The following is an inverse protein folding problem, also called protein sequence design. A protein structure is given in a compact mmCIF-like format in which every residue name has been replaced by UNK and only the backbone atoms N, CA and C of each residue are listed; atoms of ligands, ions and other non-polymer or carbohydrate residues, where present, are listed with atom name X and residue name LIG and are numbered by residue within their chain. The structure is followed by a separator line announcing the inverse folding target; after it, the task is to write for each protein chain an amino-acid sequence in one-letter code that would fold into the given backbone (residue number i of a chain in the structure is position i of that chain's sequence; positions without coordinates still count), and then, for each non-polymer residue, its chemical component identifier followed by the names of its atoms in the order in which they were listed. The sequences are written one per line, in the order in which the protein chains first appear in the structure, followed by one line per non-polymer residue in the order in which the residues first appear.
data_IF_662451239947
#
_entry.id   IF_662451239947
#
_cell.length_a   1.000
_cell.length_b   1.000
_cell.length_c   1.000
_cell.angle_alpha   90.00
_cell.angle_beta   90.00
_cell.angle_gamma   90.00
#
_symmetry.space_group_name_H-M   'P 1'
#
loop_
_entity.id
_entity.type
_entity.pdbx_description
1 polymer ?
#
# COMPACT_ATOMS: atom_id res chain seq x y z
N UNK A 1 -22.73 32.99 -24.05
CA UNK A 1 -23.28 32.75 -22.22
C UNK A 1 -22.15 32.41 -22.25
N UNK A 2 -20.65 32.88 -21.22
CA UNK A 2 -19.66 32.55 -20.95
C UNK A 2 -19.48 31.60 -20.68
N UNK A 3 -19.07 30.36 -20.31
CA UNK A 3 -18.66 28.96 -19.78
C UNK A 3 -17.93 29.25 -18.86
N UNK A 4 -18.35 29.41 -17.50
CA UNK A 4 -17.86 29.41 -16.06
C UNK A 4 -17.65 28.11 -15.46
N UNK A 5 -16.39 27.67 -15.53
CA UNK A 5 -15.89 26.69 -15.24
C UNK A 5 -15.30 26.84 -13.55
N UNK A 6 -16.57 26.64 -12.45
CA UNK A 6 -15.66 26.81 -11.34
C UNK A 6 -15.19 25.33 -10.81
N UNK A 7 -13.86 25.30 -10.66
CA UNK A 7 -13.76 24.11 -10.29
C UNK A 7 -13.56 24.25 -8.35
N UNK A 8 -14.62 24.11 -8.14
CA UNK A 8 -14.37 23.50 -6.43
C UNK A 8 -14.05 22.49 -6.12
N UNK A 9 -12.64 22.40 -5.14
CA UNK A 9 -12.70 21.03 -4.92
C UNK A 9 -13.40 21.65 -3.30
N UNK A 10 -14.55 20.90 -3.51
CA UNK A 10 -14.93 20.76 -2.32
C UNK A 10 -14.69 19.42 -1.47
N UNK A 11 -14.10 18.99 -0.24
CA UNK A 11 -13.86 18.14 0.75
C UNK A 11 -15.26 18.31 1.36
N UNK A 12 -16.03 17.02 1.17
CA UNK A 12 -17.25 17.40 1.95
C UNK A 12 -16.86 16.57 3.36
N UNK A 13 -16.80 17.21 4.57
CA UNK A 13 -16.51 16.88 5.82
C UNK A 13 -17.70 15.83 6.21
N UNK A 14 -18.07 15.10 5.84
CA UNK A 14 -18.68 14.12 6.24
C UNK A 14 -18.43 13.87 7.64
N UNK A 15 -18.95 14.26 8.95
CA UNK A 15 -19.55 14.58 9.77
C UNK A 15 -20.30 13.14 10.14
N UNK A 16 -20.51 12.23 10.09
CA UNK A 16 -21.04 10.64 9.98
C UNK A 16 -20.07 10.81 11.66
N UNK A 17 -20.90 10.86 12.29
CA UNK A 17 -20.54 10.28 13.75
C UNK A 17 -20.49 8.42 13.67
N UNK A 18 -19.21 7.97 13.59
CA UNK A 18 -19.08 6.62 13.68
C UNK A 18 -19.93 6.28 14.81
N UNK A 19 -20.75 5.49 14.57
CA UNK A 19 -21.83 4.89 15.30
C UNK A 19 -20.60 3.98 15.81
N UNK A 20 -20.38 3.84 17.08
CA UNK A 20 -19.45 3.20 17.77
C UNK A 20 -20.48 1.68 17.86
N UNK A 21 -19.36 0.58 17.53
CA UNK A 21 -19.69 -0.96 18.19
C UNK A 21 -19.09 -0.63 19.39
N UNK A 22 -19.62 -0.46 20.40
CA UNK A 22 -19.74 -0.40 22.28
C UNK A 22 -19.69 -1.95 22.33
N UNK A 23 -19.14 -2.86 22.41
CA UNK A 23 -19.16 -3.91 23.50
C UNK A 23 -18.27 -3.30 24.83
N UNK A 24 -19.38 -2.97 25.68
CA UNK A 24 -19.56 -3.04 26.99
C UNK A 24 -19.13 -3.70 27.74
N UNK A 25 -18.08 -4.26 28.85
CA UNK A 25 -18.46 -4.26 29.82
C UNK A 25 -17.45 -3.33 31.08
N UNK A 26 -17.16 -2.18 31.70
CA UNK A 26 -16.60 -1.65 32.87
C UNK A 26 -15.98 -2.49 33.57
N UNK A 27 -14.85 -1.89 34.40
CA UNK A 27 -14.35 -1.34 35.50
C UNK A 27 -13.12 -0.74 35.64
N UNK A 28 -13.47 0.59 35.53
CA UNK A 28 -12.49 1.44 36.35
C UNK A 28 -11.49 1.05 36.60
N UNK A 29 -10.14 2.03 36.95
CA UNK A 29 -9.88 3.15 38.08
C UNK A 29 -8.03 3.35 38.12
N UNK A 30 -7.97 4.42 37.05
CA UNK A 30 -7.18 5.48 37.39
C UNK A 30 -5.41 5.23 37.48
N UNK A 31 -4.76 5.42 36.30
CA UNK A 31 -3.13 6.20 36.33
C UNK A 31 -2.67 6.62 37.94
N UNK A 32 -1.05 7.50 37.60
CA UNK A 32 -0.65 7.03 36.86
C UNK A 32 1.04 6.99 37.53
N UNK A 33 2.21 7.73 37.33
CA UNK A 33 3.24 6.97 36.59
C UNK A 33 5.18 6.86 36.95
N UNK A 34 5.66 6.45 36.73
CA UNK A 34 7.57 6.90 35.87
C UNK A 34 8.20 6.21 36.19
N UNK A 35 9.11 6.34 35.07
CA UNK A 35 10.41 5.95 34.30
C UNK A 35 11.92 5.62 35.10
N UNK A 36 12.09 4.85 34.71
CA UNK A 36 14.05 4.98 35.13
C UNK A 36 14.69 4.60 36.25
N UNK A 37 15.72 3.34 36.05
CA UNK A 37 17.01 3.38 36.32
C UNK A 37 17.87 2.11 37.09
N UNK A 38 18.59 1.80 36.61
CA UNK A 38 19.87 0.85 37.14
C UNK A 38 19.70 0.45 38.33
N UNK A 39 20.77 -0.79 38.14
CA UNK A 39 20.80 -1.70 39.82
C UNK A 39 22.33 -1.32 40.18
N UNK A 40 22.34 -0.22 41.28
CA UNK A 40 23.75 -0.31 42.28
C UNK A 40 23.50 -1.05 43.56
N UNK A 41 24.83 -1.89 43.92
CA UNK A 41 25.25 -2.97 44.64
C UNK A 41 25.04 -2.04 46.02
N UNK A 42 24.75 -3.05 46.92
CA UNK A 42 25.19 -3.01 48.94
C UNK A 42 25.29 -3.84 49.28
N UNK A 43 26.33 -4.39 49.51
CA UNK A 43 26.44 -5.48 50.53
C UNK A 43 26.13 -4.92 51.38
N UNK A 44 26.15 -6.48 53.16
CA UNK A 44 26.26 -6.16 54.28
C UNK A 44 26.01 -7.33 54.84
N UNK A 45 26.57 -8.34 55.41
CA UNK A 45 27.68 -8.68 56.25
C UNK A 45 26.69 -9.01 57.36
N UNK A 46 27.10 -10.38 57.63
CA UNK A 46 27.17 -11.37 59.11
C UNK A 46 25.97 -11.16 60.12
N UNK A 47 25.66 -11.64 61.32
CA UNK A 47 26.08 -12.89 61.83
C UNK A 47 24.95 -13.67 62.41
N UNK A 48 24.84 -14.72 62.73
CA UNK A 48 23.98 -15.53 63.45
C UNK A 48 24.31 -17.34 63.12
N UNK A 49 24.73 -17.52 64.03
CA UNK A 49 24.78 -19.28 63.73
C UNK A 49 23.98 -20.63 64.71
N UNK A 50 23.82 -21.54 64.36
CA UNK A 50 23.15 -22.91 64.32
C UNK A 50 23.70 -24.34 63.55
N UNK A 51 24.93 -24.63 63.46
CA UNK A 51 24.62 -26.43 62.89
C UNK A 51 24.47 -27.13 63.89
N UNK A 52 24.02 -28.52 64.03
CA UNK A 52 24.50 -29.23 63.04
C UNK A 52 23.54 -30.28 62.30
N UNK A 53 23.47 -31.66 61.57
CA UNK A 53 24.46 -32.42 61.52
C UNK A 53 24.41 -33.10 59.79
N UNK A 54 25.68 -33.77 60.12
CA UNK A 54 25.97 -34.38 58.54
C UNK A 54 24.92 -35.67 57.98
N UNK A 55 24.97 -35.91 56.81
CA UNK A 55 25.05 -37.02 56.22
C UNK A 55 25.49 -36.98 54.66
N UNK A 56 26.17 -37.42 54.61
CA UNK A 56 27.35 -38.52 53.70
C UNK A 56 26.76 -38.25 51.92
N UNK A 57 27.93 -37.69 51.18
CA UNK A 57 28.54 -37.77 49.43
C UNK A 57 28.85 -38.81 49.35
N UNK A 58 28.03 -39.56 48.16
CA UNK A 58 28.41 -41.01 47.53
C UNK A 58 28.70 -40.72 46.41
N UNK A 59 30.05 -40.59 45.87
CA UNK A 59 30.19 -40.10 43.91
C UNK A 59 30.26 -41.95 43.80
N UNK A 60 29.92 -42.03 42.91
CA UNK A 60 30.49 -43.22 41.90
C UNK A 60 30.58 -42.40 40.32
N UNK A 61 31.56 -42.47 40.14
CA UNK A 61 32.63 -43.09 39.23
C UNK A 61 32.74 -43.55 38.45
N UNK A 62 33.06 -42.67 37.13
CA UNK A 62 33.10 -42.15 35.62
C UNK A 62 34.01 -43.84 35.26
N UNK A 63 33.51 -44.67 34.43
CA UNK A 63 34.21 -45.37 33.60
C UNK A 63 34.30 -45.54 32.30
N UNK A 64 35.09 -45.39 31.41
CA UNK A 64 34.64 -45.05 30.04
C UNK A 64 34.47 -46.79 29.47
N UNK A 65 32.96 -46.55 28.53
CA UNK A 65 33.50 -47.39 27.53
C UNK A 65 32.84 -46.98 25.90
N UNK A 66 33.81 -46.73 25.20
CA UNK A 66 33.49 -47.41 24.24
C UNK A 66 32.64 -47.62 23.35
N UNK A 67 32.23 -46.84 21.79
CA UNK A 67 31.35 -47.02 20.88
C UNK A 67 30.16 -47.64 20.81
N UNK A 68 29.03 -47.42 22.00
CA UNK A 68 27.71 -47.59 21.91
C UNK A 68 26.60 -46.92 21.34
N UNK A 69 26.13 -47.32 20.67
CA UNK A 69 25.08 -45.54 20.01
C UNK A 69 24.14 -45.38 21.01
N UNK A 70 24.48 -43.62 21.07
CA UNK A 70 23.52 -43.10 22.38
C UNK A 70 22.71 -43.56 22.44
N UNK A 71 22.41 -44.33 23.74
CA UNK A 71 21.31 -44.47 24.43
C UNK A 71 19.97 -43.44 23.89
N UNK A 72 18.97 -44.11 23.07
CA UNK A 72 17.77 -43.25 22.99
C UNK A 72 16.79 -42.81 24.20
N UNK A 73 17.14 -43.66 25.50
CA UNK A 73 16.36 -43.24 26.77
C UNK A 73 17.31 -42.11 27.54
N UNK A 74 18.88 -41.73 27.17
CA UNK A 74 19.35 -40.96 27.24
C UNK A 74 19.10 -39.66 27.03
N UNK A 75 18.88 -39.67 25.57
CA UNK A 75 18.67 -38.40 24.42
C UNK A 75 17.23 -37.89 25.12
N UNK A 76 16.14 -39.19 25.10
CA UNK A 76 14.54 -38.59 25.51
C UNK A 76 14.97 -37.78 26.66
N UNK A 77 15.58 -38.08 27.44
CA UNK A 77 15.24 -37.56 28.88
C UNK A 77 16.24 -36.18 29.22
N UNK A 78 17.04 -35.96 28.17
CA UNK A 78 18.07 -34.56 28.20
C UNK A 78 17.83 -33.86 27.30
N UNK A 79 16.63 -33.93 26.10
CA UNK A 79 15.70 -33.54 25.03
C UNK A 79 15.12 -32.41 25.44
N UNK A 80 14.71 -30.94 25.43
CA UNK A 80 14.00 -30.07 25.78
C UNK A 80 12.07 -30.92 25.09
N UNK A 81 12.04 -31.28 24.12
CA UNK A 81 11.21 -31.99 23.41
C UNK A 81 10.24 -32.48 24.19
N UNK A 82 9.12 -31.90 24.97
CA UNK A 82 7.89 -32.26 26.10
C UNK A 82 7.58 -33.31 25.56
N UNK A 83 7.08 -34.24 26.54
CA UNK A 83 6.40 -35.29 26.00
C UNK A 83 7.47 -36.87 25.42
N UNK A 84 8.56 -36.28 25.14
CA UNK A 84 9.35 -37.37 24.90
C UNK A 84 9.86 -38.66 25.59
N UNK A 85 10.58 -37.44 26.99
CA UNK A 85 10.79 -38.58 27.99
C UNK A 85 9.82 -39.47 28.49
N UNK A 86 8.47 -38.57 28.45
CA UNK A 86 7.27 -40.13 29.13
C UNK A 86 6.92 -41.33 27.96
N UNK A 87 7.44 -41.27 26.80
CA UNK A 87 7.43 -42.41 25.78
C UNK A 87 8.60 -43.36 25.63
N UNK A 88 10.07 -42.77 25.65
CA UNK A 88 11.21 -43.49 25.94
C UNK A 88 11.39 -43.74 27.29
N UNK A 89 11.05 -44.50 28.13
CA UNK A 89 11.32 -45.17 29.60
C UNK A 89 11.84 -46.27 29.44
N UNK A 90 13.19 -46.41 30.48
CA UNK A 90 13.87 -47.74 30.62
C UNK A 90 12.65 -49.14 30.75
N UNK A 91 12.21 -49.54 30.31
CA UNK A 91 11.32 -51.16 31.14
C UNK A 91 10.32 -51.64 29.53
N UNK A 92 9.45 -52.34 30.16
CA UNK A 92 8.25 -52.82 29.09
C UNK A 92 7.55 -51.88 28.43
N UNK A 93 7.02 -51.59 27.40
CA UNK A 93 6.05 -51.06 26.67
C UNK A 93 4.74 -51.38 27.16
N UNK A 94 4.27 -50.28 28.03
CA UNK A 94 2.65 -50.11 28.50
C UNK A 94 1.64 -49.35 28.00
N UNK A 95 0.98 -49.47 28.76
CA UNK A 95 -0.27 -48.41 27.79
C UNK A 95 -0.11 -47.03 28.15
N UNK A 96 0.85 -46.78 29.44
CA UNK A 96 0.82 -45.14 29.50
C UNK A 96 2.03 -44.88 28.46
N UNK A 97 2.69 -45.53 27.84
CA UNK A 97 4.06 -45.12 26.91
C UNK A 97 2.74 -44.90 25.07
N UNK A 98 2.00 -45.75 25.31
CA UNK A 98 1.21 -45.82 23.94
C UNK A 98 0.64 -44.62 24.27
N UNK A 99 -0.24 -44.17 24.84
CA UNK A 99 -0.98 -43.02 25.57
C UNK A 99 0.01 -41.70 24.96
N UNK A 100 0.74 -41.58 25.80
CA UNK A 100 1.71 -40.83 25.54
C UNK A 100 2.11 -40.51 24.00
N UNK A 101 2.49 -41.70 23.49
CA UNK A 101 3.19 -41.60 21.97
C UNK A 101 2.20 -41.23 21.02
N UNK A 102 0.95 -41.10 21.43
CA UNK A 102 -0.61 -40.78 20.89
C UNK A 102 -1.00 -39.56 20.91
N UNK A 103 -0.30 -39.04 21.75
CA UNK A 103 -0.58 -37.63 22.41
C UNK A 103 0.01 -36.30 22.40
N UNK A 104 1.56 -36.90 21.48
CA UNK A 104 2.40 -36.47 21.24
C UNK A 104 2.74 -36.60 19.87
N UNK A 105 1.42 -37.09 18.78
CA UNK A 105 2.04 -37.54 18.21
C UNK A 105 1.01 -36.68 17.21
N UNK A 106 -0.46 -36.51 18.22
CA UNK A 106 -1.72 -35.68 18.05
C UNK A 106 -1.08 -34.08 18.08
N UNK A 107 -0.61 -34.04 19.06
CA UNK A 107 0.14 -32.75 19.28
C UNK A 107 1.01 -32.29 18.20
N UNK A 108 1.84 -32.70 17.72
CA UNK A 108 2.54 -32.63 16.38
C UNK A 108 2.23 -32.46 15.06
N UNK A 109 1.16 -33.27 14.95
CA UNK A 109 0.48 -33.56 13.83
C UNK A 109 -0.04 -32.03 13.45
N UNK A 110 -0.89 -31.96 14.73
CA UNK A 110 -1.69 -30.17 15.13
C UNK A 110 -0.95 -29.07 14.75
N UNK A 111 0.62 -28.91 15.35
CA UNK A 111 1.72 -28.33 15.25
C UNK A 111 1.70 -28.19 13.91
N UNK A 112 2.39 -29.30 13.04
CA UNK A 112 2.63 -29.18 11.57
C UNK A 112 1.65 -28.20 11.17
N UNK A 113 0.41 -28.85 10.50
CA UNK A 113 -1.00 -28.17 10.24
C UNK A 113 -1.09 -27.24 10.46
N UNK A 114 -0.83 -26.82 11.09
CA UNK A 114 -1.47 -24.97 11.77
C UNK A 114 0.25 -24.12 11.42
N UNK A 115 1.65 -24.93 11.57
CA UNK A 115 2.66 -23.87 10.44
C UNK A 115 2.90 -24.06 9.25
N UNK A 116 2.30 -25.30 8.19
CA UNK A 116 1.66 -25.21 6.97
C UNK A 116 0.72 -24.05 6.40
N UNK A 117 -0.02 -24.17 7.15
CA UNK A 117 -1.21 -23.77 7.11
C UNK A 117 -0.93 -21.73 7.20
N UNK A 118 -0.42 -21.47 7.95
CA UNK A 118 0.42 -19.96 8.49
C UNK A 118 1.38 -19.64 7.02
N UNK A 119 2.55 -21.03 6.70
CA UNK A 119 2.88 -20.42 5.87
C UNK A 119 2.84 -20.29 4.00
N UNK A 120 1.18 -21.12 3.97
CA UNK A 120 0.63 -20.90 2.70
C UNK A 120 0.10 -19.53 2.78
N UNK A 121 -0.75 -19.32 4.10
CA UNK A 121 -1.36 -17.67 4.29
C UNK A 121 0.17 -16.94 3.70
N UNK A 122 1.29 -16.67 4.36
CA UNK A 122 2.28 -15.79 4.28
C UNK A 122 2.58 -16.08 2.85
N UNK A 123 2.88 -16.86 2.39
CA UNK A 123 2.28 -16.81 1.05
C UNK A 123 2.09 -16.07 -0.44
N UNK A 124 0.37 -16.31 0.53
CA UNK A 124 -0.49 -15.39 -0.20
C UNK A 124 -0.74 -14.02 -0.49
N UNK A 125 0.66 -13.35 0.37
CA UNK A 125 0.86 -12.12 0.39
C UNK A 125 -0.74 -11.33 0.43
N UNK A 126 -1.56 -11.88 1.47
CA UNK A 126 -2.48 -10.94 2.10
C UNK A 126 -1.96 -9.56 2.44
N UNK A 127 -3.02 -8.37 1.87
CA UNK A 127 -2.21 -6.77 2.61
C UNK A 127 -3.92 -6.43 3.42
N UNK A 128 -3.79 -5.67 4.29
CA UNK A 128 -4.96 -4.85 4.47
C UNK A 128 -4.93 -3.05 4.52
N UNK A 129 -5.42 -2.83 3.83
CA UNK A 129 -5.22 -0.92 3.46
C UNK A 129 -6.06 -0.53 4.94
N UNK A 130 -5.33 0.74 5.84
CA UNK A 130 -5.91 1.51 6.19
C UNK A 130 -6.44 2.95 5.64
N UNK A 131 -7.37 3.36 6.11
CA UNK A 131 -8.51 4.63 5.29
C UNK A 131 -7.59 5.87 6.26
N UNK A 132 -7.26 6.69 6.13
CA UNK A 132 -6.93 7.91 7.14
C UNK A 132 -7.45 9.35 6.69
N UNK A 133 -8.02 9.93 7.27
CA UNK A 133 -8.29 11.35 6.61
C UNK A 133 -7.79 12.47 7.28
N UNK A 134 -6.55 13.17 7.21
CA UNK A 134 -5.91 14.12 7.74
C UNK A 134 -6.06 15.33 7.10
N UNK A 135 -6.57 16.44 8.25
CA UNK A 135 -6.54 18.08 7.66
C UNK A 135 -5.25 18.71 7.43
N UNK A 136 -5.08 19.30 6.55
CA UNK A 136 -3.84 20.17 6.02
C UNK A 136 -3.65 21.60 6.11
N UNK A 137 -3.44 22.38 6.95
CA UNK A 137 -3.61 24.36 6.23
C UNK A 137 -3.23 23.98 4.85
N UNK A 138 -2.22 23.69 4.15
CA UNK A 138 -1.17 23.88 3.22
C UNK A 138 -1.11 22.58 2.36
N UNK A 139 -2.05 22.70 1.11
CA UNK A 139 -1.92 21.12 -0.05
C UNK A 139 -1.63 22.12 -1.43
N UNK A 140 -0.92 21.08 -1.74
CA UNK A 140 -0.18 21.30 -3.46
C UNK A 140 -1.60 21.77 -4.39
N UNK A 141 -1.42 22.30 -4.88
CA UNK A 141 -2.51 22.40 -5.81
C UNK A 141 -2.49 21.54 -7.14
N UNK A 142 -3.84 20.90 -7.36
CA UNK A 142 -3.24 20.20 -8.09
C UNK A 142 -3.00 20.60 -9.60
N UNK A 143 -2.14 19.89 -10.92
CA UNK A 143 -2.45 20.39 -12.22
C UNK A 143 -4.00 19.99 -13.09
N UNK A 144 -4.47 21.43 -13.15
CA UNK A 144 -5.54 21.13 -14.07
C UNK A 144 -5.36 21.27 -15.63
N UNK A 145 -6.36 20.37 -16.26
CA UNK A 145 -5.68 20.05 -17.88
C UNK A 145 -7.06 20.26 -18.08
N UNK A 146 -7.14 21.52 -19.15
CA UNK A 146 -8.84 21.98 -19.73
C UNK A 146 -8.24 21.48 -21.77
N UNK A 147 -9.23 20.90 -22.04
CA UNK A 147 -9.06 20.73 -23.12
C UNK A 147 -10.38 21.35 -23.88
N UNK A 148 -11.11 22.00 -24.90
CA UNK A 148 -12.04 22.23 -25.72
C UNK A 148 -12.82 21.01 -26.60
N UNK A 149 -14.36 20.19 -25.86
CA UNK A 149 -14.25 19.42 -26.50
C UNK A 149 -14.69 19.29 -28.13
N UNK A 150 -14.64 20.96 -28.96
CA UNK A 150 -14.81 20.73 -30.09
C UNK A 150 -12.78 20.67 -30.54
N UNK A 151 -12.43 20.14 -31.16
CA UNK A 151 -11.21 19.77 -31.56
C UNK A 151 -10.89 20.50 -32.46
N UNK A 152 -11.78 20.99 -33.42
CA UNK A 152 -10.83 22.06 -34.38
C UNK A 152 -11.61 23.10 -34.84
N UNK A 153 -11.35 24.51 -34.86
CA UNK A 153 -12.06 25.64 -35.34
C UNK A 153 -12.43 25.48 -36.97
N UNK A 154 -13.70 25.51 -37.45
CA UNK A 154 -14.18 25.46 -38.42
C UNK A 154 -13.98 26.25 -39.10
N UNK A 155 -13.87 27.52 -38.58
CA UNK A 155 -13.73 28.76 -39.05
C UNK A 155 -12.39 28.89 -40.05
N UNK A 156 -11.01 28.33 -39.44
CA UNK A 156 -9.80 27.70 -40.07
C UNK A 156 -9.28 27.30 -40.85
N UNK A 157 -10.36 26.03 -41.49
CA UNK A 157 -9.99 24.95 -42.16
C UNK A 157 -10.16 25.43 -43.40
N UNK A 158 -9.42 25.50 -44.58
CA UNK A 158 -9.05 25.30 -46.15
C UNK A 158 -9.95 24.28 -46.85
N UNK A 159 -10.05 24.02 -47.56
CA UNK A 159 -10.50 23.01 -48.70
C UNK A 159 -9.61 21.91 -48.68
N UNK A 160 -8.25 22.60 -48.50
CA UNK A 160 -7.51 21.49 -48.99
C UNK A 160 -7.18 20.52 -47.94
N UNK A 161 -7.00 21.51 -46.39
CA UNK A 161 -7.14 20.49 -45.01
C UNK A 161 -8.46 19.58 -45.10
N UNK A 162 -9.45 19.74 -45.56
CA UNK A 162 -10.82 19.11 -45.42
C UNK A 162 -10.68 17.82 -46.62
N UNK A 163 -10.00 18.29 -47.38
CA UNK A 163 -9.65 16.68 -48.72
C UNK A 163 -9.10 15.63 -48.08
N UNK A 164 -7.75 16.20 -47.17
CA UNK A 164 -7.07 15.13 -46.64
C UNK A 164 -7.84 14.50 -44.90
N UNK A 165 -8.54 15.37 -44.36
CA UNK A 165 -8.51 14.69 -42.63
C UNK A 165 -10.45 15.05 -42.72
N UNK A 166 -10.85 14.91 -43.68
CA UNK A 166 -12.35 14.43 -43.60
C UNK A 166 -12.89 13.54 -42.99
N UNK A 167 -12.59 12.07 -43.11
CA UNK A 167 -13.04 11.42 -42.81
C UNK A 167 -11.98 10.85 -41.44
N UNK A 168 -11.15 11.56 -40.87
CA UNK A 168 -11.00 11.58 -39.85
C UNK A 168 -11.55 12.49 -38.30
N UNK A 169 -11.51 13.88 -39.27
CA UNK A 169 -12.58 14.44 -38.28
C UNK A 169 -14.51 14.16 -38.63
N UNK A 170 -14.87 13.76 -39.42
CA UNK A 170 -16.22 13.44 -39.55
C UNK A 170 -16.64 15.08 -40.13
N UNK A 171 -16.18 15.42 -41.13
CA UNK A 171 -16.96 16.56 -41.61
C UNK A 171 -17.09 16.28 -43.20
N UNK A 172 -18.09 16.09 -43.64
CA UNK A 172 -17.80 15.88 -45.17
C UNK A 172 -18.34 17.34 -45.71
N UNK A 173 -16.93 17.67 -47.01
CA UNK A 173 -16.90 18.75 -47.21
C UNK A 173 -18.23 19.58 -48.30
N UNK A 174 -18.87 18.50 -49.00
CA UNK A 174 -20.43 18.80 -49.39
C UNK A 174 -21.19 19.37 -48.50
N UNK A 175 -21.30 18.23 -47.43
CA UNK A 175 -22.34 19.09 -46.90
C UNK A 175 -21.90 20.54 -45.57
N UNK A 176 -20.66 20.49 -45.19
CA UNK A 176 -20.37 21.83 -45.01
C UNK A 176 -20.10 22.66 -45.94
N UNK A 177 -20.06 22.72 -46.90
CA UNK A 177 -20.45 23.94 -47.87
C UNK A 177 -21.82 23.97 -48.16
N UNK A 178 -22.68 23.01 -47.86
CA UNK A 178 -24.15 23.50 -48.23
C UNK A 178 -25.08 23.99 -47.17
N UNK A 179 -24.20 23.54 -45.72
CA UNK A 179 -24.93 24.48 -44.71
C UNK A 179 -24.03 26.00 -44.64
N UNK A 180 -23.39 26.24 -45.70
CA UNK A 180 -23.04 27.62 -45.27
C UNK A 180 -21.59 28.16 -44.74
N UNK A 181 -21.14 27.12 -44.29
CA UNK A 181 -20.51 27.71 -42.87
C UNK A 181 -18.96 28.40 -43.73
N UNK A 182 -18.16 29.33 -43.71
CA UNK A 182 -17.44 29.79 -44.63
C UNK A 182 -16.40 29.27 -43.73
N UNK A 183 -15.70 28.67 -44.65
CA UNK A 183 -14.17 28.40 -44.80
C UNK A 183 -13.19 29.35 -45.06
N UNK A 184 -11.73 29.28 -44.29
CA UNK A 184 -10.46 30.07 -44.25
C UNK A 184 -10.18 29.74 -46.09
N UNK A 185 -9.59 31.10 -46.59
CA UNK A 185 -9.00 30.77 -47.47
C UNK A 185 -7.76 29.66 -47.58
N UNK A 186 -7.52 29.33 -49.07
CA UNK A 186 -6.26 28.75 -48.90
C UNK A 186 -4.71 29.84 -48.93
N UNK A 187 -4.34 29.69 -48.35
CA UNK A 187 -2.89 30.35 -48.25
C UNK A 187 -2.19 30.11 -49.72
N UNK A 188 -2.67 30.53 -50.92
CA UNK A 188 -1.59 30.38 -52.18
C UNK A 188 -0.16 31.09 -52.12
N UNK A 189 0.34 31.67 -51.41
CA UNK A 189 1.33 31.80 -51.42
C UNK A 189 2.62 30.83 -50.82
N UNK A 190 2.04 29.94 -49.95
CA UNK A 190 2.95 29.09 -49.04
C UNK A 190 3.39 27.68 -50.03
N UNK A 191 4.43 26.84 -49.39
CA UNK A 191 4.47 25.98 -50.54
C UNK A 191 3.81 24.66 -49.61
N UNK A 192 3.72 23.76 -50.86
CA UNK A 192 2.70 22.42 -50.40
C UNK A 192 3.24 21.51 -49.71
N UNK A 193 3.32 21.89 -48.44
CA UNK A 193 4.00 21.15 -46.98
C UNK A 193 2.96 19.64 -46.94
N UNK A 194 3.41 18.39 -46.83
CA UNK A 194 3.05 17.25 -46.97
C UNK A 194 2.07 17.25 -45.58
N UNK A 195 0.67 16.44 -44.85
CA UNK A 195 -0.09 16.54 -44.25
C UNK A 195 0.68 16.25 -42.87
N UNK A 196 0.72 17.12 -41.95
CA UNK A 196 1.09 16.78 -40.43
C UNK A 196 0.50 17.08 -39.57
N UNK A 197 -0.23 16.24 -39.06
CA UNK A 197 -0.95 16.04 -37.95
C UNK A 197 -0.98 16.76 -36.93
N UNK A 198 0.38 16.93 -36.22
CA UNK A 198 0.72 17.85 -35.39
C UNK A 198 0.51 19.30 -35.40
N UNK A 199 1.32 19.84 -36.80
CA UNK A 199 1.03 21.13 -37.80
C UNK A 199 -0.49 21.87 -37.44
N UNK A 200 -1.17 20.14 -38.16
CA UNK A 200 -2.94 20.20 -38.14
C UNK A 200 -3.23 21.16 -37.04
N UNK A 201 -3.39 20.09 -35.90
CA UNK A 201 -3.71 20.87 -34.74
C UNK A 201 -3.28 21.46 -34.07
N UNK A 202 -2.19 22.14 -33.84
CA UNK A 202 -1.29 22.88 -33.56
C UNK A 202 -1.94 24.74 -34.36
N UNK A 203 -2.24 25.07 -35.45
CA UNK A 203 -3.15 25.40 -36.56
C UNK A 203 -4.14 25.29 -36.12
N UNK A 204 -5.40 24.31 -35.95
CA UNK A 204 -6.61 24.27 -36.09
C UNK A 204 -7.32 24.41 -34.62
N UNK A 205 -6.73 24.06 -33.68
CA UNK A 205 -6.78 23.55 -32.69
C UNK A 205 -7.33 24.84 -31.40
N UNK A 206 -8.00 25.09 -30.76
CA UNK A 206 -8.61 25.84 -29.74
C UNK A 206 -7.61 26.86 -28.85
N UNK A 207 -6.86 28.14 -29.77
CA UNK A 207 -5.98 29.13 -28.29
C UNK A 207 -6.90 29.32 -27.65
N UNK A 208 -6.33 29.29 -26.42
CA UNK A 208 -6.59 29.54 -24.89
C UNK A 208 -6.59 31.25 -24.37
N UNK A 209 -6.18 31.75 -25.14
CA UNK A 209 -6.16 33.37 -25.08
C UNK A 209 -7.54 34.03 -25.62
N UNK A 210 -8.59 33.21 -26.70
CA UNK A 210 -9.56 33.45 -27.31
C UNK A 210 -10.75 32.75 -25.84
N UNK A 211 -10.75 31.60 -25.63
CA UNK A 211 -11.58 30.87 -24.33
C UNK A 211 -11.72 31.40 -23.30
N UNK A 212 -10.22 31.97 -22.59
CA UNK A 212 -10.13 32.82 -21.54
C UNK A 212 -10.49 33.98 -20.95
N UNK A 213 -11.91 34.05 -20.51
CA UNK A 213 -12.49 35.25 -20.44
C UNK A 213 -12.10 35.82 -19.18
N UNK A 214 -11.54 35.53 -18.40
CA UNK A 214 -11.06 35.44 -16.89
C UNK A 214 -10.47 34.26 -16.16
N UNK A 215 -9.35 34.65 -15.22
CA UNK A 215 -8.41 33.82 -14.35
C UNK A 215 -8.42 34.06 -13.30
N UNK A 216 -8.65 33.53 -12.03
CA UNK A 216 -8.31 33.63 -10.54
C UNK A 216 -7.91 32.99 -9.95
N UNK A 217 -6.36 32.68 -9.47
CA UNK A 217 -6.32 32.30 -8.70
C UNK A 217 -5.86 32.78 -7.06
N UNK A 218 -6.34 32.23 -5.80
CA UNK A 218 -6.37 32.85 -4.68
C UNK A 218 -6.27 34.41 -4.41
N UNK A 219 -7.42 34.65 -5.14
CA UNK A 219 -7.48 36.14 -5.87
C UNK A 219 -6.25 37.09 -6.33
N UNK A 220 -5.14 36.31 -6.56
CA UNK A 220 -4.63 37.38 -7.83
C UNK A 220 -5.10 36.59 -9.57
N UNK A 221 -4.54 37.68 -10.20
CA UNK A 221 -5.06 37.21 -12.16
C UNK A 221 -3.82 36.71 -12.30
N UNK A 222 -4.32 35.36 -13.21
CA UNK A 222 -3.87 34.77 -13.74
C UNK A 222 -3.83 35.04 -15.33
N UNK A 223 -3.81 34.60 -16.53
CA UNK A 223 -3.70 34.38 -18.14
C UNK A 223 -3.03 33.15 -18.84
N UNK A 224 -3.11 33.02 -20.06
CA UNK A 224 -2.78 32.11 -20.87
C UNK A 224 -1.87 31.73 -20.72
N UNK A 225 -0.79 32.43 -20.51
CA UNK A 225 0.71 32.36 -19.96
C UNK A 225 1.07 31.72 -18.63
N UNK A 226 0.35 31.45 -18.08
CA UNK A 226 0.69 30.39 -16.83
C UNK A 226 -0.37 29.23 -17.17
N UNK A 227 -0.40 28.79 -18.22
CA UNK A 227 -1.05 27.53 -18.65
C UNK A 227 0.10 26.98 -20.42
N UNK A 228 0.55 25.96 -20.08
CA UNK A 228 1.28 25.00 -20.75
C UNK A 228 1.02 24.52 -21.88
N UNK A 229 1.14 24.36 -23.31
CA UNK A 229 0.14 23.38 -24.46
C UNK A 229 1.04 21.99 -23.81
N UNK A 230 0.37 21.07 -24.11
CA UNK A 230 0.21 19.75 -23.48
C UNK A 230 0.70 19.22 -25.18
N UNK A 231 2.47 19.79 -25.76
CA UNK A 231 2.70 18.92 -26.93
C UNK A 231 3.68 17.87 -27.02
N UNK A 232 2.86 16.59 -26.66
CA UNK A 232 3.73 15.67 -26.61
C UNK A 232 3.92 14.40 -25.28
N UNK A 233 3.49 13.52 -25.98
CA UNK A 233 3.76 12.25 -24.54
C UNK A 233 5.05 12.29 -23.88
N UNK A 234 4.66 12.88 -22.85
CA UNK A 234 5.81 12.10 -21.75
C UNK A 234 4.95 11.52 -20.90
N UNK A 235 4.68 9.96 -21.27
CA UNK A 235 4.23 8.98 -20.41
C UNK A 235 5.82 8.88 -19.62
N UNK A 236 5.99 9.24 -18.79
CA UNK A 236 7.18 8.99 -18.21
C UNK A 236 6.97 7.34 -18.03
N UNK A 237 8.03 5.99 -18.06
CA UNK A 237 7.98 4.96 -17.52
C UNK A 237 7.86 4.46 -15.93
#
# INVERSE_FOLDING_TARGET
MPIQIFCTISFSSNKEKHAEVKCATESNGDKPPYEQQEPEAMEQAYEDGEEPEEEEEEKEKDEDEEGSAPNLVDFANSCTLHGVNHIFVEGSFGVRQALWMCAFLISLSIFLSQVAGRIFYYLEYHHVTQLDEMESAEMVFPAITLCNINRIRGSQLTFDDLSYISPLVGYDPGAYLEAGFPLALPDLEGPEEPLNLYSFYDRHGHELEDMMLACKYRGKDCGPSDFTVVSGLRISP
#
